data_IF_818253481167
#
_entry.id   IF_818253481167
#
_cell.length_a   1.000
_cell.length_b   1.000
_cell.length_c   1.000
_cell.angle_alpha   90.00
_cell.angle_beta   90.00
_cell.angle_gamma   90.00
#
_symmetry.space_group_name_H-M   'P 1'
#
loop_
_entity.id
_entity.type
_entity.pdbx_description
1 polymer ?
#
# COMPACT_ATOMS: atom_id res chain seq x y z
N UNK A 1 -25.75 -33.60 45.24
CA UNK A 1 -25.48 -33.82 43.73
C UNK A 1 -25.68 -32.79 42.62
N UNK A 2 -26.28 -31.82 43.18
CA UNK A 2 -26.23 -30.81 42.38
C UNK A 2 -25.42 -29.76 41.90
N UNK A 3 -24.45 -29.65 42.47
CA UNK A 3 -23.36 -28.71 42.81
C UNK A 3 -22.50 -28.63 41.99
N UNK A 4 -22.01 -30.27 41.73
CA UNK A 4 -20.88 -30.68 41.00
C UNK A 4 -20.87 -30.67 39.06
N UNK A 5 -22.15 -30.72 39.57
CA UNK A 5 -22.51 -30.22 38.09
C UNK A 5 -22.30 -28.68 37.21
N UNK A 6 -22.68 -28.00 38.07
CA UNK A 6 -22.08 -26.62 37.78
C UNK A 6 -20.82 -26.67 37.52
N UNK A 7 -20.07 -26.78 38.36
CA UNK A 7 -18.49 -26.74 38.39
C UNK A 7 -18.50 -27.26 36.73
N UNK A 8 -18.85 -28.48 36.21
CA UNK A 8 -18.29 -29.05 34.63
C UNK A 8 -19.02 -28.11 33.61
N UNK A 9 -19.96 -27.29 33.73
CA UNK A 9 -20.40 -26.21 32.77
C UNK A 9 -19.55 -24.89 32.96
N UNK A 10 -19.14 -24.91 33.86
CA UNK A 10 -18.00 -23.37 34.11
C UNK A 10 -16.61 -23.65 32.76
N UNK A 11 -16.08 -24.87 33.25
CA UNK A 11 -14.78 -25.20 32.70
C UNK A 11 -14.71 -25.23 31.22
N UNK A 12 -16.23 -25.75 30.15
CA UNK A 12 -16.61 -25.65 29.16
C UNK A 12 -16.39 -24.38 28.48
N UNK A 13 -16.88 -22.93 29.59
CA UNK A 13 -16.38 -21.98 28.38
C UNK A 13 -15.69 -21.01 28.18
N UNK A 14 -14.39 -21.96 28.23
CA UNK A 14 -13.03 -20.99 28.43
C UNK A 14 -12.53 -21.33 27.25
N UNK A 15 -12.61 -22.24 26.02
CA UNK A 15 -12.06 -22.97 25.10
C UNK A 15 -12.72 -22.55 24.12
N UNK A 16 -13.27 -21.64 23.94
CA UNK A 16 -13.58 -21.17 22.68
C UNK A 16 -12.63 -19.65 21.93
N UNK A 17 -11.24 -19.40 22.38
CA UNK A 17 -10.44 -18.89 21.76
C UNK A 17 -10.55 -19.47 19.90
N UNK A 18 -11.63 -18.83 19.30
CA UNK A 18 -11.55 -18.87 17.28
C UNK A 18 -9.84 -17.67 17.47
N UNK A 19 -9.07 -17.86 17.50
CA UNK A 19 -7.78 -17.90 16.86
C UNK A 19 -8.46 -17.01 15.35
N UNK A 20 -8.28 -15.85 15.48
CA UNK A 20 -9.29 -14.68 14.67
C UNK A 20 -7.88 -14.72 13.82
N UNK A 21 -7.79 -15.48 12.82
CA UNK A 21 -7.39 -15.95 11.52
C UNK A 21 -7.02 -14.27 10.92
N UNK A 22 -6.23 -13.83 11.53
CA UNK A 22 -5.36 -12.17 10.95
C UNK A 22 -5.64 -11.95 9.27
N UNK A 23 -7.07 -11.49 8.56
CA UNK A 23 -7.69 -11.37 7.20
C UNK A 23 -5.96 -11.06 6.93
N UNK A 24 -5.69 -11.34 6.73
CA UNK A 24 -4.37 -10.86 6.05
C UNK A 24 -4.37 -10.95 4.37
N UNK A 25 -4.86 -10.19 3.83
CA UNK A 25 -3.93 -9.90 2.35
C UNK A 25 -4.73 -10.72 1.19
N UNK A 26 -6.02 -11.05 1.60
CA UNK A 26 -6.55 -12.37 0.42
C UNK A 26 -6.30 -11.27 -1.24
N UNK A 27 -5.87 -10.43 -0.74
CA UNK A 27 -6.05 -9.06 -2.45
C UNK A 27 -5.08 -8.80 -2.66
N UNK A 28 -3.66 -9.06 -1.67
CA UNK A 28 -2.46 -8.36 -2.48
C UNK A 28 -2.01 -8.83 -4.29
N UNK A 29 -2.05 -7.71 -4.44
CA UNK A 29 -1.90 -7.79 -6.54
C UNK A 29 -0.58 -9.20 -6.89
N UNK A 30 -1.07 -9.60 -7.49
CA UNK A 30 0.14 -10.87 -7.92
C UNK A 30 0.69 -9.97 -9.11
N UNK A 31 2.24 -9.49 -8.51
CA UNK A 31 3.09 -8.68 -9.38
C UNK A 31 3.66 -9.50 -10.30
N UNK A 32 3.82 -10.86 -10.15
CA UNK A 32 4.17 -12.10 -11.05
C UNK A 32 3.71 -11.98 -12.31
N UNK A 33 2.77 -11.64 -12.34
CA UNK A 33 1.63 -11.93 -13.83
C UNK A 33 2.32 -10.65 -14.66
N UNK A 34 2.82 -9.57 -14.22
CA UNK A 34 2.78 -8.58 -14.83
C UNK A 34 4.38 -8.14 -15.36
N UNK A 35 5.22 -9.07 -14.25
CA UNK A 35 6.94 -9.16 -14.63
C UNK A 35 7.43 -9.03 -16.50
N UNK A 36 7.93 -8.60 -16.47
CA UNK A 36 8.47 -8.33 -17.80
C UNK A 36 10.04 -8.25 -17.65
N UNK A 37 10.47 -8.82 -18.80
CA UNK A 37 12.14 -8.22 -19.01
C UNK A 37 12.41 -7.52 -19.84
N UNK A 38 12.72 -6.01 -19.21
CA UNK A 38 12.85 -5.07 -19.94
C UNK A 38 14.72 -4.48 -20.58
N UNK A 39 15.32 -5.90 -20.93
CA UNK A 39 16.46 -5.99 -21.42
C UNK A 39 17.17 -5.57 -22.61
N UNK A 40 15.86 -5.67 -23.27
CA UNK A 40 15.79 -5.54 -24.70
C UNK A 40 15.22 -4.79 -25.17
N UNK A 41 14.77 -3.74 -24.37
CA UNK A 41 14.08 -2.26 -25.23
C UNK A 41 15.09 -1.42 -24.75
N UNK A 42 15.22 -0.92 -25.63
CA UNK A 42 15.91 0.56 -26.19
C UNK A 42 15.05 1.58 -25.78
N UNK A 43 15.79 2.94 -25.56
CA UNK A 43 15.52 4.22 -25.80
C UNK A 43 14.82 4.11 -24.53
N UNK A 44 14.66 3.99 -23.55
CA UNK A 44 13.61 3.92 -22.49
C UNK A 44 14.42 5.08 -21.72
N UNK A 45 13.32 6.25 -21.17
CA UNK A 45 13.67 7.49 -20.30
C UNK A 45 13.45 6.79 -19.10
N UNK A 46 14.78 7.19 -18.25
CA UNK A 46 14.53 6.68 -16.15
C UNK A 46 13.56 7.93 -16.52
N UNK A 47 13.21 7.58 -15.00
CA UNK A 47 12.26 8.65 -13.96
C UNK A 47 11.95 8.03 -12.71
N UNK A 48 11.91 8.61 -11.82
CA UNK A 48 11.81 9.07 -10.26
C UNK A 48 11.17 9.66 -9.82
N UNK A 49 9.89 8.87 -8.88
CA UNK A 49 8.73 9.86 -8.48
C UNK A 49 8.98 9.30 -7.13
N UNK A 50 8.00 10.38 -6.14
CA UNK A 50 8.00 10.51 -4.19
C UNK A 50 6.90 10.34 -4.17
N UNK A 51 6.43 9.95 -3.60
CA UNK A 51 4.57 9.87 -3.14
C UNK A 51 4.44 9.84 -1.56
N UNK A 52 4.47 11.20 -0.71
CA UNK A 52 3.92 10.91 0.76
C UNK A 52 2.57 9.94 0.67
N UNK A 53 2.59 9.45 1.69
CA UNK A 53 1.47 8.50 2.57
C UNK A 53 1.38 8.61 3.90
N UNK A 54 0.11 7.96 4.54
CA UNK A 54 0.04 8.08 6.08
C UNK A 54 -0.69 6.88 6.64
N UNK A 55 0.44 6.20 7.05
CA UNK A 55 -0.43 4.94 7.52
C UNK A 55 -1.63 5.54 9.13
N UNK A 56 -0.41 6.99 9.52
CA UNK A 56 -1.05 7.37 11.02
C UNK A 56 -1.23 9.33 10.68
N UNK A 57 -2.11 9.31 11.09
CA UNK A 57 -2.27 10.70 11.36
C UNK A 57 -2.70 11.19 12.70
N UNK A 58 -2.02 12.67 13.20
CA UNK A 58 -2.07 13.11 14.43
C UNK A 58 -3.98 14.06 14.88
N UNK A 59 -3.99 13.60 16.21
CA UNK A 59 -5.75 14.10 16.32
C UNK A 59 -5.77 14.56 17.56
N UNK A 60 -6.13 15.60 17.64
CA UNK A 60 -6.35 16.39 18.76
C UNK A 60 -5.37 17.13 19.07
N UNK A 61 -4.25 16.43 19.52
CA UNK A 61 -2.82 16.54 19.76
C UNK A 61 -2.03 15.60 19.39
N UNK A 62 -0.54 16.06 19.40
CA UNK A 62 0.58 15.28 19.08
C UNK A 62 0.87 13.62 20.23
N UNK A 63 -0.25 13.28 21.40
CA UNK A 63 -0.13 12.41 21.64
C UNK A 63 -1.37 11.43 21.12
N UNK A 64 -1.93 11.62 20.37
CA UNK A 64 -2.82 10.55 20.41
C UNK A 64 -3.20 10.82 18.36
N UNK A 65 -2.65 9.39 17.98
CA UNK A 65 -2.74 8.91 16.51
C UNK A 65 -4.75 8.26 16.21
N UNK A 66 -4.69 8.42 14.60
CA UNK A 66 -5.61 7.78 13.68
C UNK A 66 -4.81 7.27 13.24
N UNK A 67 -4.91 5.75 12.91
CA UNK A 67 -4.65 4.86 11.44
C UNK A 67 -5.82 4.78 10.66
N UNK A 68 -4.75 4.55 9.32
CA UNK A 68 -5.97 4.94 8.16
C UNK A 68 -5.30 3.98 7.19
N UNK A 69 -6.47 3.27 6.56
CA UNK A 69 -5.66 2.66 5.42
C UNK A 69 -5.18 3.43 3.98
N UNK A 70 -4.09 3.03 3.23
CA UNK A 70 -3.63 3.80 2.46
C UNK A 70 -3.91 2.88 1.19
N UNK A 71 -4.64 3.44 0.12
CA UNK A 71 -4.60 3.25 -0.84
C UNK A 71 -3.16 3.82 -2.07
N UNK A 72 -2.57 2.69 -2.71
CA UNK A 72 -1.46 3.71 -3.42
C UNK A 72 -1.84 3.24 -4.79
N UNK A 73 -2.55 4.38 -5.90
CA UNK A 73 -2.69 3.61 -7.23
C UNK A 73 -1.40 4.73 -8.45
N UNK A 74 -0.99 3.39 -9.00
CA UNK A 74 0.23 3.51 -9.95
C UNK A 74 -0.64 3.70 -11.28
N UNK A 75 -0.66 4.72 -12.03
CA UNK A 75 -0.63 4.65 -13.33
C UNK A 75 -0.57 5.42 -14.65
N UNK A 76 -1.10 4.43 -15.51
CA UNK A 76 -0.33 4.98 -16.72
C UNK A 76 -1.01 6.17 -17.20
N UNK A 77 -0.60 7.44 -17.47
CA UNK A 77 -1.77 8.39 -18.60
C UNK A 77 -1.53 8.16 -19.54
N UNK A 78 -0.57 7.59 -20.34
CA UNK A 78 -0.25 7.66 -21.76
C UNK A 78 -1.80 6.52 -22.28
N UNK A 79 -2.15 7.38 -23.36
CA UNK A 79 -3.44 6.20 -24.04
C UNK A 79 -3.09 5.49 -25.29
N UNK A 80 -1.22 5.37 -25.70
CA UNK A 80 -0.62 4.80 -26.28
C UNK A 80 0.26 3.71 -26.13
N UNK A 81 0.84 4.37 -25.20
CA UNK A 81 2.76 3.59 -24.96
C UNK A 81 1.99 2.90 -23.44
N UNK A 82 2.99 1.28 -23.43
CA UNK A 82 2.88 0.92 -22.15
C UNK A 82 4.29 1.62 -21.14
N UNK A 83 4.43 1.61 -20.45
CA UNK A 83 5.30 2.43 -19.32
C UNK A 83 5.39 1.18 -18.47
N UNK A 84 7.26 1.19 -17.55
CA UNK A 84 7.70 0.12 -16.93
C UNK A 84 7.85 0.70 -15.71
N UNK A 85 7.25 0.06 -14.32
CA UNK A 85 7.49 0.24 -13.44
C UNK A 85 8.63 -0.07 -12.89
N UNK A 86 9.95 -0.05 -12.05
CA UNK A 86 11.25 -1.05 -12.06
C UNK A 86 11.32 -1.06 -10.41
N UNK A 87 10.70 -0.40 -9.77
CA UNK A 87 10.42 -0.23 -7.84
C UNK A 87 9.64 -0.07 -7.72
N UNK A 88 8.41 -0.20 -6.54
CA UNK A 88 7.72 0.36 -5.53
C UNK A 88 8.39 0.25 -4.12
N UNK A 89 9.17 1.40 -3.65
CA UNK A 89 9.76 0.80 -2.36
C UNK A 89 9.19 1.97 -1.33
N UNK A 90 8.56 1.07 -0.12
CA UNK A 90 7.90 1.82 1.03
C UNK A 90 9.01 2.18 2.03
N UNK A 91 9.10 3.63 2.41
CA UNK A 91 9.84 3.85 3.88
C UNK A 91 8.75 3.92 4.73
N UNK A 92 9.19 4.10 5.97
CA UNK A 92 8.93 4.87 7.35
C UNK A 92 9.30 6.38 7.83
N UNK A 93 8.39 6.60 8.43
CA UNK A 93 8.43 8.20 8.87
C UNK A 93 10.26 8.77 8.92
N UNK A 94 10.84 7.44 9.29
CA UNK A 94 12.77 7.87 9.53
C UNK A 94 13.50 7.46 8.40
N UNK A 95 12.67 7.32 7.30
CA UNK A 95 13.47 6.61 5.81
C UNK A 95 14.06 5.40 5.94
N UNK A 96 13.70 4.46 6.49
CA UNK A 96 14.01 3.41 6.94
C UNK A 96 13.49 2.63 5.70
N UNK A 97 13.86 1.31 4.69
CA UNK A 97 12.81 0.39 3.92
C UNK A 97 12.27 -0.13 4.56
N UNK A 98 11.38 -0.29 4.41
CA UNK A 98 10.09 -1.66 5.35
C UNK A 98 9.58 -2.34 3.87
N UNK A 99 9.64 -2.32 2.55
CA UNK A 99 9.23 -3.15 1.61
C UNK A 99 9.13 -2.59 0.26
N UNK A 100 9.80 -3.48 -0.66
CA UNK A 100 9.53 -3.34 -1.85
C UNK A 100 8.66 -5.00 -2.04
N UNK A 101 7.28 -3.99 -3.08
CA UNK A 101 6.54 -4.46 -3.90
C UNK A 101 6.80 -5.49 -4.53
N UNK A 102 7.79 -5.33 -5.77
CA UNK A 102 7.91 -6.09 -6.43
C UNK A 102 9.62 -6.20 -7.14
N UNK A 103 10.20 -6.83 -7.52
CA UNK A 103 11.89 -7.01 -7.51
C UNK A 103 12.42 -7.16 -8.50
N UNK A 104 11.03 -7.28 -9.76
CA UNK A 104 11.68 -7.13 -11.33
C UNK A 104 10.43 -6.42 -11.72
N UNK A 105 10.83 -5.73 -12.94
CA UNK A 105 10.14 -4.57 -13.73
C UNK A 105 8.68 -5.05 -13.87
N UNK A 106 8.01 -4.13 -13.61
CA UNK A 106 6.43 -4.66 -14.08
C UNK A 106 6.27 -3.77 -15.34
N UNK A 107 4.97 -4.08 -16.18
CA UNK A 107 4.22 -3.02 -16.89
C UNK A 107 3.29 -2.45 -16.62
N UNK A 108 2.72 -1.39 -17.18
CA UNK A 108 1.68 -1.46 -17.20
C UNK A 108 0.91 -0.77 -18.42
N UNK A 109 -0.14 -1.18 -18.95
CA UNK A 109 -0.58 -1.05 -20.39
C UNK A 109 -1.00 0.33 -20.46
N UNK A 110 -1.51 1.01 -21.72
CA UNK A 110 -1.96 2.28 -22.11
C UNK A 110 -3.18 2.52 -20.77
N UNK A 111 -3.18 3.39 -20.46
CA UNK A 111 -4.36 3.91 -19.21
C UNK A 111 -4.83 2.94 -17.88
N UNK A 112 -3.75 1.72 -17.81
CA UNK A 112 -3.64 0.66 -16.70
C UNK A 112 -3.81 1.45 -15.50
N UNK A 113 -4.55 0.91 -14.44
CA UNK A 113 -4.39 1.31 -13.25
C UNK A 113 -4.41 -0.18 -12.02
N UNK A 114 -2.90 0.21 -11.35
CA UNK A 114 -2.76 -0.69 -10.35
C UNK A 114 -2.85 -0.48 -9.08
N UNK A 115 -3.06 -1.02 -8.17
CA UNK A 115 -2.88 -0.94 -6.54
C UNK A 115 -2.15 -1.06 -5.49
N UNK A 116 -1.44 -0.63 -4.90
CA UNK A 116 -0.68 -0.93 -3.48
C UNK A 116 -2.13 -0.59 -2.28
N UNK A 117 -2.60 -1.70 -1.25
CA UNK A 117 -3.98 -1.39 -0.23
C UNK A 117 -2.28 -1.70 1.23
N UNK A 118 -2.37 -0.44 1.99
CA UNK A 118 -2.29 -0.65 3.16
C UNK A 118 -2.93 -0.92 4.31
N UNK A 119 -3.29 -2.09 4.82
CA UNK A 119 -4.04 -2.25 5.89
C UNK A 119 -4.53 -1.07 6.54
N UNK A 120 -5.36 -0.83 7.56
CA UNK A 120 -5.51 0.39 8.88
C UNK A 120 -4.59 -0.57 9.94
N UNK A 121 -4.38 -1.65 9.94
CA UNK A 121 -3.32 -2.21 11.17
C UNK A 121 -2.11 -2.01 10.79
N UNK A 122 -1.44 -1.76 9.70
CA UNK A 122 -0.45 -2.08 9.33
C UNK A 122 0.06 -0.09 9.62
N UNK A 123 0.79 -0.22 10.87
CA UNK A 123 1.33 1.64 11.39
C UNK A 123 2.76 1.50 11.21
N UNK A 124 3.17 0.39 10.46
CA UNK A 124 4.74 0.43 9.83
C UNK A 124 5.81 1.88 9.51
N UNK A 125 4.51 2.26 8.68
CA UNK A 125 5.09 3.66 8.35
C UNK A 125 5.20 4.65 8.98
N UNK A 126 4.04 5.32 10.20
CA UNK A 126 4.31 5.60 10.97
C UNK A 126 3.45 6.98 10.17
N UNK A 127 3.71 8.22 11.08
CA UNK A 127 2.98 9.10 10.84
C UNK A 127 3.90 10.37 9.41
N UNK A 128 4.71 9.85 8.35
CA UNK A 128 5.23 10.51 7.63
C UNK A 128 6.35 9.51 6.77
N UNK A 129 5.73 7.70 6.32
CA UNK A 129 5.67 7.43 5.49
C UNK A 129 5.95 7.89 4.30
N UNK A 130 6.45 7.14 3.16
CA UNK A 130 6.30 7.85 1.82
C UNK A 130 6.85 6.12 1.03
N UNK A 131 6.25 6.87 -0.47
CA UNK A 131 7.01 5.70 -1.53
C UNK A 131 7.93 6.06 -2.48
N UNK A 132 8.93 5.51 -2.62
CA UNK A 132 9.74 6.16 -3.95
C UNK A 132 9.23 5.22 -5.23
N UNK A 133 9.33 5.02 -6.41
CA UNK A 133 8.97 4.61 -7.36
C UNK A 133 9.83 5.03 -8.53
N UNK A 134 10.18 4.05 -8.94
CA UNK A 134 11.61 4.24 -10.03
C UNK A 134 10.21 3.61 -11.39
N UNK A 135 10.71 4.12 -12.77
CA UNK A 135 10.47 3.73 -13.94
C UNK A 135 11.24 4.02 -15.02
N UNK A 136 10.47 3.61 -15.55
CA UNK A 136 10.78 4.04 -17.44
C UNK A 136 9.43 3.96 -18.12
N UNK A 137 10.06 5.02 -19.43
CA UNK A 137 8.73 5.06 -20.38
C UNK A 137 10.00 5.40 -21.41
N UNK A 138 8.89 4.97 -22.91
CA UNK A 138 9.23 5.23 -24.20
C UNK A 138 9.30 6.74 -24.21
N UNK A 139 9.95 7.05 -25.05
CA UNK A 139 10.59 8.86 -25.51
C UNK A 139 9.11 9.33 -25.77
N UNK A 140 9.14 10.45 -25.26
CA UNK A 140 7.55 11.23 -25.41
C UNK A 140 6.74 10.64 -24.76
N UNK A 141 6.86 9.51 -24.09
CA UNK A 141 5.36 8.93 -23.23
C UNK A 141 5.25 10.21 -22.41
N UNK A 142 3.82 10.00 -21.62
CA UNK A 142 3.52 10.69 -20.60
C UNK A 142 3.91 9.50 -19.57
N UNK A 143 4.33 10.31 -18.27
CA UNK A 143 5.15 10.28 -17.11
C UNK A 143 3.74 9.30 -15.87
N UNK A 144 4.05 8.20 -15.41
CA UNK A 144 2.99 7.88 -14.70
C UNK A 144 2.80 8.87 -13.60
N UNK A 145 1.49 9.16 -13.06
CA UNK A 145 0.93 9.38 -11.80
C UNK A 145 0.25 8.28 -10.80
N UNK A 146 0.98 8.61 -9.56
CA UNK A 146 1.07 7.75 -8.67
C UNK A 146 0.44 8.44 -7.72
N UNK A 147 -0.48 8.60 -6.98
CA UNK A 147 -1.44 9.13 -6.11
C UNK A 147 -1.82 8.53 -4.86
N UNK A 148 -1.77 8.83 -3.82
CA UNK A 148 -1.92 7.90 -2.34
C UNK A 148 -3.34 8.83 -1.81
N UNK A 149 -3.97 7.37 -1.45
CA UNK A 149 -5.69 7.40 -0.73
C UNK A 149 -5.69 7.55 -0.05
N UNK A 150 -5.80 8.22 1.35
CA UNK A 150 -5.67 7.81 2.88
C UNK A 150 -6.98 8.02 2.85
N UNK A 151 -7.77 7.18 3.45
CA UNK A 151 -9.27 6.83 4.73
C UNK A 151 -9.00 5.81 5.91
N UNK A 152 -10.02 6.55 7.12
CA UNK A 152 -10.44 5.89 7.78
C UNK A 152 -12.05 6.35 8.30
N UNK A 153 -12.63 5.31 8.46
CA UNK A 153 -14.02 5.28 8.44
C UNK A 153 -14.55 4.37 10.18
N UNK A 154 -13.32 5.10 10.91
CA UNK A 154 -13.35 4.60 12.61
C UNK A 154 -13.73 5.47 13.24
N UNK A 155 -14.99 5.37 13.72
CA UNK A 155 -15.84 6.00 14.57
C UNK A 155 -17.36 6.34 13.91
N UNK A 156 -17.18 7.94 13.90
CA UNK A 156 -18.53 8.43 13.32
C UNK A 156 -18.51 9.52 12.53
N UNK A 157 -16.81 9.95 12.22
CA UNK A 157 -16.33 10.86 10.76
C UNK A 157 -15.60 10.00 10.29
N UNK A 158 -15.95 10.10 9.25
CA UNK A 158 -15.29 9.53 7.91
C UNK A 158 -14.10 10.53 7.63
N UNK A 159 -12.69 10.24 7.60
CA UNK A 159 -11.85 10.94 6.68
C UNK A 159 -11.58 10.62 5.68
N UNK A 160 -11.15 11.02 4.34
CA UNK A 160 -10.17 11.02 3.21
C UNK A 160 -9.53 12.43 3.01
N UNK A 161 -8.46 11.78 2.29
CA UNK A 161 -7.28 12.86 1.43
C UNK A 161 -6.70 12.33 0.55
N UNK A 162 -6.12 13.10 -0.50
CA UNK A 162 -5.19 12.34 -1.03
C UNK A 162 -3.79 13.20 -1.04
N UNK A 163 -2.63 12.54 -1.64
CA UNK A 163 -1.69 13.13 -1.75
C UNK A 163 -1.17 12.60 -3.60
N UNK A 164 -0.09 13.67 -3.83
CA UNK A 164 0.33 13.43 -5.16
C UNK A 164 1.47 13.11 -5.15
N UNK A 165 2.31 12.34 -6.22
CA UNK A 165 3.63 11.87 -6.16
C UNK A 165 4.09 13.42 -7.11
N UNK A 166 5.62 13.68 -6.50
CA UNK A 166 6.64 14.67 -7.56
C UNK A 166 7.64 13.96 -7.81
N UNK A 167 8.06 14.40 -9.03
CA UNK A 167 9.02 14.05 -9.81
C UNK A 167 10.38 14.22 -9.15
N UNK A 168 11.26 13.68 -8.35
CA UNK A 168 12.45 13.57 -8.27
C UNK A 168 13.70 13.37 -8.79
N UNK A 169 13.35 12.89 -9.83
CA UNK A 169 14.96 12.56 -11.28
C UNK A 169 13.94 12.54 -12.54
#
# INVERSE_FOLDING_TARGET
>A
MKFQYALVILFFGITSCQEKDMISSKNSEDWSKRSIDISNKDSLEYGKSYLSIYSQIYSLSQHKTHNLTAMVSLRNTSDTDTIYLLRAEYYDTYGISIKSYFKKPIYLAPLETTEIIIDEVDVTGGTGSNFVFEWQIPRNASEPLFEGIMNSTMGQQGLSFTTQSVRIK
#
